data_IF_638930372614
#
_entry.id   IF_638930372614
#
_cell.length_a   1.000
_cell.length_b   1.000
_cell.length_c   1.000
_cell.angle_alpha   90.00
_cell.angle_beta   90.00
_cell.angle_gamma   90.00
#
_symmetry.space_group_name_H-M   'P 1'
#
loop_
_entity.id
_entity.type
_entity.pdbx_description
1 polymer ?
#
# COMPACT_ATOMS: atom_id res chain seq x y z
N UNK A 1 -16.37 15.15 -3.55
CA UNK A 1 -17.29 14.38 -2.76
C UNK A 1 -16.90 15.58 -1.61
N UNK A 2 -18.02 15.55 -0.27
CA UNK A 2 -17.50 16.19 0.64
C UNK A 2 -16.51 16.10 1.64
N UNK A 3 -16.21 15.14 1.66
CA UNK A 3 -15.34 14.49 2.73
C UNK A 3 -13.76 13.98 2.53
N UNK A 4 -13.11 14.63 1.33
CA UNK A 4 -11.81 14.90 1.03
C UNK A 4 -11.53 13.24 0.19
N UNK A 5 -12.73 12.89 -0.71
CA UNK A 5 -12.70 11.69 -1.95
C UNK A 5 -12.69 12.47 -3.20
N UNK A 6 -11.99 12.00 -4.11
CA UNK A 6 -12.10 12.33 -5.29
C UNK A 6 -12.13 11.39 -5.92
N UNK A 7 -12.99 11.62 -7.53
CA UNK A 7 -12.67 10.98 -8.15
C UNK A 7 -13.13 11.51 -9.48
N UNK A 8 -12.74 10.67 -10.54
CA UNK A 8 -12.65 11.41 -12.00
C UNK A 8 -12.23 10.48 -13.50
N UNK A 9 -12.89 10.47 -14.30
CA UNK A 9 -12.88 9.49 -15.46
C UNK A 9 -11.51 10.44 -16.17
N UNK A 10 -10.37 8.88 -16.77
CA UNK A 10 -9.60 8.68 -17.33
C UNK A 10 -9.52 8.03 -18.76
N UNK A 11 -8.78 8.47 -19.91
CA UNK A 11 -8.55 7.34 -20.84
C UNK A 11 -8.01 5.73 -20.39
N UNK A 12 -8.38 5.29 -20.79
CA UNK A 12 -8.02 3.71 -20.63
C UNK A 12 -6.50 3.66 -20.70
N UNK A 13 -5.28 3.33 -19.38
CA UNK A 13 -4.06 3.41 -19.49
C UNK A 13 -3.74 2.10 -19.87
N UNK A 14 -2.53 1.95 -20.48
CA UNK A 14 -2.24 0.16 -21.02
C UNK A 14 -2.02 -0.56 -19.46
N UNK A 15 -1.89 -1.96 -19.62
CA UNK A 15 -1.46 -2.45 -18.10
C UNK A 15 -0.38 -1.80 -17.55
N UNK A 16 -0.24 -2.05 -16.25
CA UNK A 16 0.79 -1.59 -15.60
C UNK A 16 1.69 -0.37 -16.11
N UNK A 17 0.77 0.46 -16.56
CA UNK A 17 1.09 1.82 -16.80
C UNK A 17 1.06 2.56 -15.70
N UNK A 18 1.92 2.88 -14.68
CA UNK A 18 1.59 4.29 -13.97
C UNK A 18 1.48 5.15 -13.81
N UNK A 19 0.60 6.07 -13.00
CA UNK A 19 0.10 7.27 -13.32
C UNK A 19 0.69 8.06 -12.10
N UNK A 20 0.85 8.84 -11.96
CA UNK A 20 0.83 10.29 -10.40
C UNK A 20 -0.39 11.25 -10.51
N UNK A 21 -0.50 11.36 -9.37
CA UNK A 21 -2.04 12.47 -8.97
C UNK A 21 -0.94 13.65 -8.02
N UNK A 22 -1.92 14.68 -8.89
CA UNK A 22 -1.17 15.69 -8.86
C UNK A 22 -2.35 16.35 -7.76
N UNK A 23 -1.87 16.85 -6.23
CA UNK A 23 -2.67 16.93 -5.14
C UNK A 23 -2.61 18.69 -5.21
N UNK A 24 -3.59 19.24 -4.41
CA UNK A 24 -3.03 20.79 -4.08
C UNK A 24 -4.32 21.30 -2.62
N UNK A 25 -3.88 21.38 -1.47
CA UNK A 25 -4.11 22.22 -0.22
C UNK A 25 -3.72 23.66 -0.47
N UNK A 26 -4.25 24.30 0.95
CA UNK A 26 -3.81 25.60 1.35
C UNK A 26 -2.10 25.65 1.89
N UNK A 27 -1.74 24.74 1.71
CA UNK A 27 -0.25 24.50 2.00
C UNK A 27 0.88 24.11 1.30
N UNK A 28 0.31 24.13 -0.36
CA UNK A 28 0.66 24.42 -1.40
C UNK A 28 0.32 22.85 -2.60
N UNK A 29 1.02 22.72 -2.91
CA UNK A 29 0.71 21.55 -4.32
C UNK A 29 1.98 20.19 -4.57
N UNK A 30 1.36 19.22 -4.31
CA UNK A 30 2.66 18.07 -4.75
C UNK A 30 2.18 16.74 -5.95
N UNK A 31 2.96 16.14 -6.28
CA UNK A 31 2.84 15.04 -7.31
C UNK A 31 3.16 13.67 -6.39
N UNK A 32 2.50 12.75 -6.51
CA UNK A 32 2.70 11.14 -6.30
C UNK A 32 2.56 10.37 -7.02
N UNK A 33 2.93 8.77 -6.43
CA UNK A 33 1.94 8.18 -7.42
C UNK A 33 1.16 7.42 -6.73
N UNK A 34 -0.06 6.75 -6.90
CA UNK A 34 -1.33 6.44 -6.42
C UNK A 34 -0.59 4.97 -5.84
N UNK A 35 -0.55 4.78 -4.72
CA UNK A 35 -0.21 3.59 -4.11
C UNK A 35 -1.05 2.09 -3.99
N UNK A 36 -2.25 2.50 -4.31
CA UNK A 36 -3.36 1.28 -4.74
C UNK A 36 -3.27 1.30 -6.39
N UNK A 37 -2.18 1.83 -7.19
CA UNK A 37 -1.97 1.41 -8.63
C UNK A 37 -1.06 -0.10 -8.53
N UNK A 38 -0.33 -0.07 -7.47
CA UNK A 38 0.64 -1.26 -7.46
C UNK A 38 0.49 -1.98 -7.17
N UNK A 39 0.98 -3.54 -7.85
CA UNK A 39 0.71 -4.76 -7.32
C UNK A 39 1.15 -5.14 -6.12
N UNK A 40 0.85 -6.30 -5.46
CA UNK A 40 0.96 -6.77 -4.24
C UNK A 40 2.63 -7.33 -4.15
N UNK A 41 3.19 -6.78 -3.41
CA UNK A 41 4.38 -7.19 -3.01
C UNK A 41 4.37 -8.81 -2.77
N UNK A 42 3.43 -9.12 -1.66
CA UNK A 42 3.80 -10.24 -1.06
C UNK A 42 2.89 -11.68 -2.30
N UNK A 43 2.88 -12.90 -2.23
CA UNK A 43 3.15 -13.72 -3.54
C UNK A 43 1.79 -14.58 -2.63
N UNK A 44 1.76 -15.80 -3.79
CA UNK A 44 1.20 -16.79 -2.39
C UNK A 44 1.83 -17.73 -1.99
N UNK A 45 3.22 -18.00 -2.07
CA UNK A 45 3.92 -19.08 -1.70
C UNK A 45 4.34 -18.14 -0.13
N UNK A 46 4.48 -16.92 -0.46
CA UNK A 46 4.60 -16.01 1.45
C UNK A 46 3.74 -16.52 2.30
N UNK A 47 2.04 -15.95 1.66
CA UNK A 47 1.26 -16.41 2.48
C UNK A 47 0.82 -18.57 2.70
N UNK A 48 1.37 -18.85 2.05
CA UNK A 48 1.44 -19.92 2.06
C UNK A 48 2.29 -20.63 3.36
N UNK A 49 3.65 -20.08 3.51
CA UNK A 49 4.59 -20.29 4.38
C UNK A 49 4.36 -19.36 5.62
N UNK A 50 3.21 -18.39 5.49
CA UNK A 50 3.40 -17.67 7.21
C UNK A 50 2.48 -18.39 7.48
N UNK A 51 1.10 -19.22 6.86
CA UNK A 51 -0.08 -19.83 7.52
C UNK A 51 0.33 -20.81 7.98
N UNK A 52 1.19 -22.04 7.48
CA UNK A 52 2.00 -23.13 8.20
C UNK A 52 3.07 -22.84 9.06
N UNK A 53 3.74 -21.49 9.62
CA UNK A 53 4.18 -21.06 10.53
C UNK A 53 6.06 -21.85 9.97
N UNK A 54 6.36 -21.76 8.70
CA UNK A 54 7.38 -22.35 8.23
C UNK A 54 8.27 -21.40 7.66
N UNK A 55 7.84 -19.66 7.54
CA UNK A 55 8.46 -19.09 6.40
C UNK A 55 9.55 -18.76 7.65
N UNK A 56 10.75 -19.16 7.42
CA UNK A 56 11.84 -19.06 8.52
C UNK A 56 12.66 -17.54 8.54
N UNK A 57 12.13 -16.88 7.44
CA UNK A 57 12.61 -15.43 6.69
C UNK A 57 11.86 -14.15 7.04
N UNK A 58 10.74 -14.33 7.97
CA UNK A 58 9.45 -13.66 7.66
C UNK A 58 9.84 -12.37 7.86
N UNK A 59 10.97 -11.84 8.82
CA UNK A 59 11.00 -10.31 8.78
C UNK A 59 11.71 -9.65 8.06
N UNK A 60 12.03 -10.56 6.59
CA UNK A 60 12.37 -9.88 5.28
C UNK A 60 10.97 -9.17 4.45
N UNK A 61 9.83 -9.97 4.96
CA UNK A 61 8.78 -9.77 4.25
C UNK A 61 7.95 -8.98 5.15
N UNK A 62 7.14 -9.32 6.32
CA UNK A 62 7.11 -8.25 7.35
C UNK A 62 7.69 -7.14 7.67
N UNK A 63 7.11 -6.04 8.46
CA UNK A 63 7.92 -4.53 8.70
C UNK A 63 7.64 -3.56 7.32
N UNK A 64 8.63 -3.12 7.44
CA UNK A 64 8.72 -1.78 6.83
C UNK A 64 10.22 -2.05 5.96
N UNK A 65 9.94 -2.16 4.53
CA UNK A 65 11.33 -2.56 3.60
C UNK A 65 11.21 -1.72 2.49
N UNK A 66 12.48 -0.98 2.37
CA UNK A 66 12.90 -0.28 0.98
C UNK A 66 13.39 -0.73 0.02
N UNK A 67 12.28 -0.31 -1.15
CA UNK A 67 12.47 -1.64 -1.96
C UNK A 67 11.86 -0.37 -3.80
N UNK A 68 12.47 -0.97 -4.79
CA UNK A 68 12.31 -0.79 -5.60
C UNK A 68 10.99 -1.85 -6.47
N UNK A 69 9.67 -0.93 -6.49
CA UNK A 69 8.16 -2.11 -6.90
C UNK A 69 8.13 -1.31 -8.08
N UNK A 70 7.55 -2.07 -9.28
CA UNK A 70 7.43 -1.69 -10.28
C UNK A 70 8.28 -0.46 -10.81
N UNK A 71 9.43 -0.59 -10.67
CA UNK A 71 10.37 0.47 -11.56
C UNK A 71 9.99 2.00 -10.49
N UNK A 72 9.35 1.54 -9.41
CA UNK A 72 9.36 2.99 -8.65
C UNK A 72 10.00 2.96 -7.21
N UNK A 73 11.27 3.58 -6.76
CA UNK A 73 11.91 3.38 -5.14
C UNK A 73 10.73 3.65 -4.21
N UNK A 74 10.26 3.03 -3.45
CA UNK A 74 9.31 3.64 -1.78
C UNK A 74 9.61 2.50 -0.87
N UNK A 75 8.92 2.48 -0.11
CA UNK A 75 8.92 1.83 1.12
C UNK A 75 7.45 0.80 1.12
N UNK A 76 7.53 -0.64 1.14
CA UNK A 76 6.59 -2.17 1.46
C UNK A 76 6.57 -1.99 2.88
N UNK A 77 5.20 -1.87 3.11
CA UNK A 77 4.84 -2.12 4.43
C UNK A 77 4.05 -3.48 4.67
N UNK A 78 4.48 -4.22 5.36
CA UNK A 78 2.96 -5.30 5.79
C UNK A 78 3.24 -5.67 7.20
N UNK A 79 1.95 -6.09 7.75
CA UNK A 79 1.84 -6.48 9.31
C UNK A 79 0.57 -7.43 9.44
N UNK A 80 0.82 -8.40 10.11
CA UNK A 80 -0.23 -9.48 10.58
C UNK A 80 -1.20 -8.89 11.66
N UNK A 81 -2.31 -9.13 11.22
CA UNK A 81 -3.70 -8.63 12.11
C UNK A 81 -4.44 -9.27 11.87
N UNK A 82 -4.70 -10.33 11.41
CA UNK A 82 -5.73 -11.21 11.03
C UNK A 82 -6.98 -10.78 11.65
N UNK A 83 -7.31 -10.20 13.47
CA UNK A 83 -8.65 -9.50 13.69
C UNK A 83 -8.81 -7.90 13.26
N UNK A 84 -8.01 -7.59 12.67
CA UNK A 84 -8.24 -6.02 12.80
C UNK A 84 -9.42 -5.79 11.51
N UNK A 85 -10.38 -4.67 11.62
CA UNK A 85 -10.88 -4.13 10.73
C UNK A 85 -10.44 -3.34 9.66
N UNK A 86 -9.33 -2.51 9.76
CA UNK A 86 -9.06 -1.34 9.15
C UNK A 86 -6.96 -1.31 10.01
N UNK A 87 -6.35 -1.18 8.83
CA UNK A 87 -5.26 -1.17 8.70
C UNK A 87 -4.80 0.11 7.83
N UNK A 88 -4.03 1.07 8.61
CA UNK A 88 -3.50 2.00 7.89
C UNK A 88 -1.85 2.44 8.13
N UNK A 89 -1.06 2.93 7.14
CA UNK A 89 0.01 3.89 7.70
C UNK A 89 -0.14 4.91 7.59
N UNK A 90 0.35 5.48 8.85
CA UNK A 90 0.47 7.10 9.24
C UNK A 90 1.85 7.38 9.84
N UNK A 91 2.42 8.69 9.02
CA UNK A 91 3.49 9.10 9.53
C UNK A 91 3.31 10.55 9.30
N UNK A 92 4.63 11.72 8.88
CA UNK A 92 4.70 12.70 8.23
C UNK A 92 4.55 12.81 6.75
N UNK A 93 4.98 12.26 6.29
CA UNK A 93 4.57 11.76 5.03
C UNK A 93 3.30 12.10 4.18
N UNK A 94 2.38 11.42 4.95
CA UNK A 94 0.64 11.76 4.71
C UNK A 94 0.08 12.76 5.99
N UNK A 95 0.45 13.22 6.72
CA UNK A 95 0.35 14.74 7.70
C UNK A 95 -0.60 13.45 8.94
N UNK A 96 -0.10 12.43 9.10
CA UNK A 96 -0.61 11.67 10.19
C UNK A 96 -2.33 11.17 9.81
N UNK A 97 -2.68 11.47 8.55
CA UNK A 97 -3.53 10.94 8.26
C UNK A 97 -4.25 9.28 7.55
N UNK A 98 -4.64 8.92 8.69
CA UNK A 98 -5.03 7.57 8.47
C UNK A 98 -5.81 7.17 7.23
N UNK A 99 -6.45 7.88 6.91
CA UNK A 99 -7.49 8.14 5.89
C UNK A 99 -6.78 7.76 4.29
N UNK A 100 -5.56 8.21 3.72
CA UNK A 100 -5.14 8.38 2.62
C UNK A 100 -4.36 7.28 2.40
N UNK A 101 -3.65 6.26 3.36
CA UNK A 101 -2.65 4.65 3.09
C UNK A 101 -3.13 3.83 3.83
N UNK A 102 -4.55 3.48 3.65
CA UNK A 102 -5.10 2.10 3.69
C UNK A 102 -4.92 0.89 3.15
N UNK A 103 -4.43 0.06 3.89
CA UNK A 103 -3.63 -1.14 3.71
C UNK A 103 -4.81 -2.33 3.02
N UNK A 104 -4.19 -3.28 2.14
CA UNK A 104 -5.04 -4.42 1.51
C UNK A 104 -5.00 -5.26 2.95
N UNK A 105 -5.39 -6.23 2.75
CA UNK A 105 -6.08 -7.12 3.61
C UNK A 105 -5.49 -8.39 2.49
N UNK A 106 -5.06 -9.38 2.50
CA UNK A 106 -4.73 -10.49 2.54
C UNK A 106 -5.52 -12.05 3.50
N UNK A 107 -6.73 -12.27 3.23
CA UNK A 107 -8.00 -13.12 3.80
C UNK A 107 -7.26 -14.13 4.16
N UNK A 108 -6.15 -15.01 3.65
CA UNK A 108 -5.73 -16.27 3.88
C UNK A 108 -4.92 -16.19 5.23
N UNK A 109 -3.59 -15.16 5.36
CA UNK A 109 -2.52 -15.02 6.22
C UNK A 109 -3.29 -14.46 7.29
N UNK A 110 -3.76 -13.24 6.92
CA UNK A 110 -4.65 -12.27 7.83
C UNK A 110 -3.10 -10.99 7.84
N UNK A 111 -2.92 -11.66 6.81
CA UNK A 111 -1.67 -9.71 6.29
C UNK A 111 -2.17 -9.11 6.04
N UNK A 112 -2.03 -7.47 5.86
CA UNK A 112 -2.24 -6.40 5.65
C UNK A 112 -0.70 -5.68 4.94
N UNK A 113 -0.63 -5.26 3.30
CA UNK A 113 -0.08 -4.68 2.80
C UNK A 113 -0.46 -3.59 2.04
N UNK A 114 0.84 -2.39 1.70
CA UNK A 114 0.20 -2.11 0.86
C UNK A 114 2.17 -1.57 0.47
#
# INVERSE_FOLDING_TARGET
>A
HAHGFFEGLVPRLPPGQLYKLRARNAGGDWEFYDAYAFLPVLGPVDDYLFAEGTHARVYERLGAHVMTHQGVAGVHFAVWAPNARRVAVVGDFNSWDGRRHQMRKRHGPGIWEI
#
